data_IF_763138163506
#
_entry.id   IF_763138163506
#
_cell.length_a   1.000
_cell.length_b   1.000
_cell.length_c   1.000
_cell.angle_alpha   90.00
_cell.angle_beta   90.00
_cell.angle_gamma   90.00
#
_symmetry.space_group_name_H-M   'P 1'
#
loop_
_entity.id
_entity.type
_entity.pdbx_description
1 polymer ?
#
# COMPACT_ATOMS: atom_id res chain seq x y z
N UNK A 1 40.26 -22.59 -35.96
CA UNK A 1 39.34 -23.58 -35.78
C UNK A 1 38.95 -24.12 -34.42
N UNK A 2 37.60 -23.44 -33.45
CA UNK A 2 36.92 -22.50 -34.11
C UNK A 2 36.29 -22.64 -32.81
N UNK A 3 35.95 -21.10 -32.43
CA UNK A 3 35.43 -20.54 -31.26
C UNK A 3 33.85 -21.30 -30.75
N UNK A 4 34.25 -21.41 -29.47
CA UNK A 4 33.07 -21.44 -28.62
C UNK A 4 33.14 -20.87 -27.26
N UNK A 5 33.03 -19.16 -27.96
CA UNK A 5 32.28 -18.69 -26.76
C UNK A 5 30.53 -18.77 -26.70
N UNK A 6 30.59 -19.75 -25.62
CA UNK A 6 29.21 -19.84 -24.97
C UNK A 6 28.73 -18.44 -24.27
N UNK A 7 28.30 -17.98 -24.47
CA UNK A 7 27.21 -16.67 -23.88
C UNK A 7 26.23 -17.36 -23.35
N UNK A 8 26.75 -17.72 -21.45
CA UNK A 8 26.04 -17.87 -20.45
C UNK A 8 25.41 -16.29 -19.93
N UNK A 9 23.54 -16.58 -20.49
CA UNK A 9 22.82 -15.60 -19.82
C UNK A 9 22.12 -15.83 -19.14
N UNK A 10 21.36 -15.99 -18.44
CA UNK A 10 19.91 -16.15 -17.77
C UNK A 10 19.91 -17.46 -17.30
N UNK A 11 20.24 -17.66 -15.77
CA UNK A 11 20.26 -19.03 -15.09
C UNK A 11 19.18 -19.36 -13.82
N UNK A 12 18.21 -18.19 -13.67
CA UNK A 12 17.42 -18.06 -12.18
C UNK A 12 16.16 -18.55 -12.87
N UNK A 13 15.65 -19.45 -11.86
CA UNK A 13 13.99 -19.98 -12.08
C UNK A 13 13.41 -20.35 -10.28
N UNK A 14 12.30 -20.33 -10.74
CA UNK A 14 11.46 -21.03 -9.04
C UNK A 14 11.80 -22.12 -9.36
N UNK A 15 11.51 -22.88 -8.03
CA UNK A 15 11.61 -24.07 -7.59
C UNK A 15 10.62 -24.66 -6.59
N UNK A 16 9.41 -25.59 -6.55
CA UNK A 16 8.58 -25.99 -5.45
C UNK A 16 9.42 -27.36 -4.70
N UNK A 17 9.83 -27.25 -3.87
CA UNK A 17 10.01 -28.15 -2.67
C UNK A 17 9.35 -29.20 -2.03
N UNK A 18 8.97 -30.04 -2.15
CA UNK A 18 8.45 -30.91 -0.90
C UNK A 18 9.06 -30.64 0.05
N UNK A 19 8.58 -30.54 1.41
CA UNK A 19 9.28 -30.84 2.54
C UNK A 19 8.77 -32.02 3.37
N UNK A 20 9.33 -32.98 4.07
CA UNK A 20 8.82 -34.51 5.33
C UNK A 20 7.96 -33.65 5.86
N UNK A 21 7.33 -32.35 6.37
CA UNK A 21 6.32 -32.19 7.13
C UNK A 21 4.70 -31.85 5.69
N UNK A 22 4.84 -32.41 4.70
CA UNK A 22 4.01 -32.27 3.71
C UNK A 22 3.53 -30.85 3.12
N UNK A 23 4.33 -29.75 3.47
CA UNK A 23 4.81 -28.35 3.06
C UNK A 23 5.12 -28.45 1.68
N UNK A 24 4.78 -27.42 0.91
CA UNK A 24 5.78 -26.92 -0.30
C UNK A 24 6.95 -26.12 -0.20
N UNK A 25 8.06 -25.95 -0.24
CA UNK A 25 9.10 -24.38 -0.25
C UNK A 25 8.87 -24.10 -1.68
N UNK A 26 8.27 -22.55 -1.62
CA UNK A 26 8.98 -22.20 -3.17
C UNK A 26 10.49 -21.25 -2.67
N UNK A 27 11.07 -21.35 -3.74
CA UNK A 27 12.39 -21.35 -3.65
C UNK A 27 12.97 -20.73 -5.41
N UNK A 28 13.93 -19.42 -4.87
CA UNK A 28 14.64 -19.10 -6.44
C UNK A 28 15.71 -19.37 -5.98
N UNK A 29 16.19 -20.12 -7.55
CA UNK A 29 17.60 -20.48 -8.08
C UNK A 29 18.41 -19.63 -8.81
N UNK A 30 19.45 -19.79 -8.56
CA UNK A 30 20.08 -20.16 -10.35
C UNK A 30 20.93 -20.82 -10.61
N UNK A 31 20.90 -20.87 -11.72
CA UNK A 31 21.79 -22.39 -12.80
C UNK A 31 23.56 -21.61 -13.05
N UNK A 32 24.19 -22.04 -12.11
CA UNK A 32 25.32 -21.93 -12.49
C UNK A 32 26.48 -22.47 -12.57
N UNK A 33 27.25 -22.68 -13.51
CA UNK A 33 28.25 -23.89 -13.97
C UNK A 33 27.79 -25.37 -14.08
N UNK A 34 26.64 -25.44 -14.26
CA UNK A 34 25.65 -26.77 -14.16
C UNK A 34 25.24 -27.00 -12.86
N UNK A 35 25.38 -26.07 -11.98
CA UNK A 35 24.91 -26.31 -10.23
C UNK A 35 23.79 -25.17 -9.89
N UNK A 36 23.13 -25.65 -8.92
CA UNK A 36 22.15 -25.09 -8.62
C UNK A 36 22.36 -24.67 -7.19
N UNK A 37 22.41 -23.07 -7.36
CA UNK A 37 22.65 -22.29 -6.19
C UNK A 37 21.28 -21.71 -5.64
N UNK A 38 21.07 -22.40 -4.33
CA UNK A 38 19.66 -21.32 -3.91
C UNK A 38 20.18 -19.74 -3.57
N UNK A 39 19.14 -18.67 -4.33
CA UNK A 39 19.23 -17.29 -3.94
C UNK A 39 18.18 -16.83 -3.11
N UNK A 40 17.23 -17.34 -2.50
CA UNK A 40 16.33 -16.91 -1.88
C UNK A 40 14.90 -17.89 -1.52
N UNK A 41 14.55 -17.97 -0.31
CA UNK A 41 13.46 -18.76 0.19
C UNK A 41 12.09 -18.00 0.53
N UNK A 42 11.24 -18.10 -0.48
CA UNK A 42 9.77 -17.27 -0.50
C UNK A 42 8.96 -17.60 1.02
N UNK A 43 9.25 -18.74 1.01
CA UNK A 43 8.05 -19.17 2.47
C UNK A 43 7.56 -20.54 2.23
N UNK A 44 7.09 -21.39 2.42
CA UNK A 44 6.77 -22.57 2.56
C UNK A 44 5.17 -22.67 3.17
N UNK A 45 3.96 -23.69 1.99
CA UNK A 45 2.78 -23.82 2.93
C UNK A 45 2.28 -25.04 2.41
N UNK A 46 0.93 -25.62 3.32
CA UNK A 46 0.76 -26.83 2.74
C UNK A 46 -1.00 -26.41 1.79
N UNK A 47 -1.13 -25.13 2.29
CA UNK A 47 -2.63 -24.76 1.42
C UNK A 47 -2.07 -24.28 0.09
N UNK A 48 -2.96 -24.67 -0.83
CA UNK A 48 -2.89 -24.28 -2.23
C UNK A 48 -3.39 -22.93 -2.61
N UNK A 49 -3.89 -22.17 -1.93
CA UNK A 49 -4.24 -20.63 -2.31
C UNK A 49 -3.08 -20.11 -1.66
N UNK A 50 -2.61 -20.07 -0.32
CA UNK A 50 -1.07 -19.71 0.26
C UNK A 50 0.15 -20.14 -0.90
N UNK A 51 -0.01 -20.93 -1.38
CA UNK A 51 1.19 -22.10 -2.00
C UNK A 51 0.96 -20.79 -3.39
N UNK A 52 0.14 -20.63 -4.64
CA UNK A 52 -0.31 -19.70 -4.94
C UNK A 52 0.32 -18.13 -5.07
N UNK A 53 -0.30 -17.48 -4.07
CA UNK A 53 0.46 -16.24 -3.62
C UNK A 53 1.96 -16.34 -3.41
N UNK A 54 2.13 -17.80 -2.85
CA UNK A 54 3.63 -17.12 -2.87
C UNK A 54 4.63 -17.67 -4.23
N UNK A 55 3.88 -18.33 -4.91
CA UNK A 55 4.81 -18.17 -6.12
C UNK A 55 4.73 -16.64 -7.08
N UNK A 56 3.28 -16.20 -6.98
CA UNK A 56 3.38 -14.83 -7.92
C UNK A 56 4.71 -13.99 -6.78
N UNK A 57 4.39 -13.64 -5.56
CA UNK A 57 5.62 -13.20 -4.31
C UNK A 57 6.98 -13.87 -5.36
N UNK A 58 7.30 -14.65 -5.44
CA UNK A 58 8.17 -15.36 -5.85
C UNK A 58 8.66 -14.63 -7.40
N UNK A 59 7.57 -14.58 -8.16
CA UNK A 59 7.96 -13.83 -9.59
C UNK A 59 8.09 -12.67 -9.88
N UNK A 60 7.57 -11.99 -8.54
CA UNK A 60 7.54 -10.58 -8.38
C UNK A 60 9.60 -10.14 -7.85
N UNK A 61 9.83 -11.15 -7.06
CA UNK A 61 11.29 -11.16 -6.68
C UNK A 61 12.09 -11.46 -7.91
N UNK A 62 11.80 -12.42 -8.55
CA UNK A 62 12.65 -12.93 -9.99
C UNK A 62 12.85 -11.78 -10.89
N UNK A 63 11.74 -10.97 -10.90
CA UNK A 63 11.72 -10.24 -11.75
C UNK A 63 12.54 -8.95 -11.55
N UNK A 64 12.58 -8.49 -10.23
CA UNK A 64 13.24 -7.70 -9.33
C UNK A 64 15.18 -8.08 -9.63
N UNK A 65 15.32 -9.30 -9.22
CA UNK A 65 16.98 -10.19 -9.05
C UNK A 65 17.29 -9.73 -10.55
N UNK A 66 16.09 -10.03 -11.92
CA UNK A 66 16.70 -10.09 -12.67
C UNK A 66 16.96 -8.41 -13.52
N UNK A 67 16.58 -7.53 -12.99
CA UNK A 67 16.97 -6.13 -13.22
C UNK A 67 15.81 -5.75 -14.16
N UNK A 68 14.75 -6.99 -14.34
CA UNK A 68 13.86 -6.10 -14.94
C UNK A 68 12.67 -5.81 -14.49
N UNK A 69 12.44 -4.59 -14.45
CA UNK A 69 12.07 -3.36 -13.73
C UNK A 69 11.03 -3.48 -14.80
N UNK A 70 9.79 -4.67 -14.74
CA UNK A 70 8.15 -4.47 -15.68
C UNK A 70 8.20 -3.03 -15.27
N UNK A 71 7.82 -2.71 -16.44
CA UNK A 71 7.39 -1.27 -16.52
C UNK A 71 5.68 -1.28 -16.76
N UNK A 72 5.29 -1.97 -16.58
CA UNK A 72 4.20 -2.38 -16.41
C UNK A 72 3.37 -2.63 -15.18
N UNK A 73 2.64 -1.68 -14.91
CA UNK A 73 1.84 -2.04 -13.13
C UNK A 73 0.69 -3.58 -13.32
N UNK A 74 1.04 -4.32 -12.38
CA UNK A 74 0.17 -5.21 -12.25
C UNK A 74 -1.19 -5.61 -12.15
N UNK A 75 -1.96 -5.94 -12.82
CA UNK A 75 -3.31 -5.83 -13.20
C UNK A 75 -4.25 -5.18 -11.25
N UNK A 76 -3.38 -6.04 -10.84
CA UNK A 76 -3.82 -5.85 -8.82
C UNK A 76 -3.15 -4.43 -8.56
N UNK A 77 -2.43 -4.42 -9.12
CA UNK A 77 -2.37 -2.85 -9.09
C UNK A 77 -2.47 -1.73 -9.57
N UNK A 78 -3.34 -1.92 -10.47
CA UNK A 78 -3.94 -0.97 -11.12
C UNK A 78 -5.42 -1.21 -10.42
N UNK A 79 -5.98 -1.79 -9.76
CA UNK A 79 -7.04 -1.93 -9.34
C UNK A 79 -7.01 -1.47 -7.62
N UNK A 80 -5.92 -1.72 -7.14
CA UNK A 80 -5.32 -0.96 -6.07
C UNK A 80 -5.32 0.24 -5.92
N UNK A 81 -4.56 0.98 -7.59
CA UNK A 81 -4.30 2.56 -7.34
C UNK A 81 -6.20 2.95 -8.25
N UNK A 82 -6.82 2.43 -8.66
CA UNK A 82 -8.17 2.62 -8.71
C UNK A 82 -9.07 2.78 -7.73
N UNK A 83 -8.87 1.56 -6.74
CA UNK A 83 -9.62 1.79 -5.03
C UNK A 83 -8.99 2.72 -4.67
N UNK A 84 -7.54 3.13 -4.24
CA UNK A 84 -7.13 4.20 -3.94
C UNK A 84 -7.38 5.43 -4.61
N UNK A 85 -7.74 5.63 -5.46
CA UNK A 85 -7.79 6.98 -6.38
C UNK A 85 -9.63 7.06 -6.51
N UNK A 86 -10.30 5.87 -6.31
CA UNK A 86 -12.07 6.04 -5.66
C UNK A 86 -11.81 6.59 -4.46
N UNK A 87 -10.63 6.35 -3.25
CA UNK A 87 -10.10 6.62 -1.96
C UNK A 87 -10.14 8.06 -2.29
N UNK A 88 -10.64 8.97 -3.00
CA UNK A 88 -10.39 10.73 -2.77
C UNK A 88 -10.48 11.12 -1.52
N UNK A 89 -9.77 12.08 -1.36
CA UNK A 89 -9.15 12.55 -0.19
C UNK A 89 -10.41 13.53 0.80
N UNK A 90 -11.54 13.23 0.10
CA UNK A 90 -13.25 13.74 0.34
C UNK A 90 -13.21 12.73 1.66
N UNK A 91 -12.89 11.17 1.35
CA UNK A 91 -12.61 10.50 2.31
C UNK A 91 -12.22 10.29 4.06
N UNK A 92 -10.80 10.94 3.63
CA UNK A 92 -10.03 11.23 4.72
C UNK A 92 -10.43 12.58 5.16
N UNK A 93 -11.66 12.44 5.69
CA UNK A 93 -12.12 13.48 7.13
C UNK A 93 -10.85 13.84 7.93
N UNK A 94 -9.97 14.98 7.91
CA UNK A 94 -8.97 14.91 9.09
C UNK A 94 -10.35 15.02 10.17
N UNK A 95 -9.93 14.18 11.28
CA UNK A 95 -10.97 14.31 12.33
C UNK A 95 -9.97 14.93 13.59
N UNK A 96 -8.90 14.90 13.57
CA UNK A 96 -8.07 15.30 14.29
C UNK A 96 -8.57 16.34 15.48
N UNK A 97 -8.94 17.68 14.62
CA UNK A 97 -9.22 19.07 15.27
C UNK A 97 -11.09 18.63 16.17
N UNK A 98 -11.79 17.60 14.79
CA UNK A 98 -12.57 17.87 16.02
C UNK A 98 -12.58 16.65 16.93
N UNK A 99 -11.83 15.62 17.32
CA UNK A 99 -11.64 14.20 18.23
C UNK A 99 -11.00 14.97 19.54
N UNK A 100 -10.19 15.74 19.33
CA UNK A 100 -9.78 16.68 20.83
C UNK A 100 -10.77 18.02 20.62
N UNK A 101 -10.70 19.12 19.95
CA UNK A 101 -11.47 20.45 20.28
C UNK A 101 -13.12 20.29 20.60
N UNK A 102 -13.66 19.31 19.90
CA UNK A 102 -15.49 18.93 19.97
C UNK A 102 -15.70 18.31 21.29
N UNK A 103 -14.49 17.39 22.06
CA UNK A 103 -14.63 17.16 23.31
C UNK A 103 -14.69 18.46 24.37
N UNK A 104 -13.95 19.08 23.92
CA UNK A 104 -13.67 20.49 25.30
C UNK A 104 -14.83 21.45 25.06
N UNK A 105 -15.31 21.76 23.25
CA UNK A 105 -16.75 22.40 22.81
C UNK A 105 -18.01 21.54 23.87
N UNK A 106 -18.24 20.65 23.69
CA UNK A 106 -19.19 19.92 24.68
C UNK A 106 -19.18 19.80 26.04
N UNK A 107 -17.56 20.06 26.82
CA UNK A 107 -17.53 20.09 28.23
C UNK A 107 -17.47 22.07 28.41
N UNK A 108 -17.59 22.74 27.53
CA UNK A 108 -18.05 23.95 27.41
C UNK A 108 -19.46 24.24 27.55
N UNK A 109 -20.42 23.40 27.27
CA UNK A 109 -21.94 22.85 26.82
C UNK A 109 -22.22 24.03 25.87
N UNK A 110 -21.58 24.34 24.71
CA UNK A 110 -21.94 25.09 23.29
C UNK A 110 -22.88 24.00 22.41
N UNK A 111 -22.60 22.56 23.21
CA UNK A 111 -23.44 21.54 22.61
C UNK A 111 -24.69 21.94 22.55
N UNK A 112 -25.58 22.87 23.52
CA UNK A 112 -27.02 23.17 23.16
C UNK A 112 -26.93 24.25 22.27
N UNK A 113 -25.99 24.77 21.64
CA UNK A 113 -25.98 25.56 20.62
C UNK A 113 -26.42 24.53 19.14
N UNK A 114 -27.71 24.73 18.90
CA UNK A 114 -28.50 23.92 17.52
C UNK A 114 -27.71 24.50 16.24
N UNK A 115 -26.31 24.79 15.87
CA UNK A 115 -25.47 25.15 14.68
C UNK A 115 -24.57 24.66 14.29
N UNK A 116 -24.39 23.34 13.33
CA UNK A 116 -23.30 22.61 13.17
C UNK A 116 -22.50 23.54 12.61
N UNK A 117 -22.46 24.61 11.85
CA UNK A 117 -21.59 26.05 11.06
C UNK A 117 -21.05 26.24 12.13
N UNK A 118 -21.56 27.05 13.54
CA UNK A 118 -20.99 27.48 14.94
C UNK A 118 -19.70 26.52 15.28
N UNK A 119 -20.13 25.28 15.40
CA UNK A 119 -19.30 24.44 15.72
C UNK A 119 -17.76 24.32 15.22
N UNK A 120 -18.41 23.83 13.53
CA UNK A 120 -17.15 23.43 13.07
C UNK A 120 -16.07 24.83 12.76
N UNK A 121 -17.14 26.02 13.06
CA UNK A 121 -16.40 27.63 13.04
C UNK A 121 -15.25 27.49 14.20
N UNK A 122 -15.73 27.16 15.46
CA UNK A 122 -15.17 27.40 16.59
C UNK A 122 -14.00 26.13 16.67
N UNK A 123 -14.59 25.48 16.07
CA UNK A 123 -12.54 23.95 16.31
C UNK A 123 -11.80 24.65 14.95
N UNK A 124 -12.22 24.97 14.00
CA UNK A 124 -11.47 25.92 13.29
C UNK A 124 -10.66 26.76 13.67
N UNK A 125 -11.24 27.66 13.86
CA UNK A 125 -10.49 29.04 15.18
C UNK A 125 -9.60 28.49 16.05
N UNK A 126 -10.20 27.34 16.60
CA UNK A 126 -9.27 26.73 18.32
C UNK A 126 -7.86 26.17 16.99
N UNK A 127 -8.08 25.33 16.02
CA UNK A 127 -6.97 24.78 15.24
C UNK A 127 -5.84 25.51 14.60
N UNK A 128 -6.43 26.67 13.89
CA UNK A 128 -5.79 27.50 13.00
C UNK A 128 -6.06 28.93 13.19
N UNK A 129 -5.50 29.80 14.31
CA UNK A 129 -5.66 30.74 14.89
C UNK A 129 -5.36 31.95 13.86
N UNK A 130 -6.15 33.01 13.84
CA UNK A 130 -5.39 34.08 12.59
C UNK A 130 -5.71 34.00 11.22
N UNK A 131 -5.64 32.40 10.44
CA UNK A 131 -5.92 32.20 9.02
C UNK A 131 -7.42 31.49 8.78
N UNK A 132 -7.87 33.12 8.14
CA UNK A 132 -9.18 32.57 7.04
C UNK A 132 -9.21 31.75 6.38
N UNK A 133 -8.07 31.92 5.37
CA UNK A 133 -7.72 30.76 4.37
C UNK A 133 -8.01 29.33 4.75
N UNK A 134 -7.38 28.66 5.86
CA UNK A 134 -7.99 27.28 6.58
C UNK A 134 -8.51 27.59 7.07
N UNK A 135 -9.47 28.47 7.23
CA UNK A 135 -10.37 28.17 7.99
C UNK A 135 -11.76 27.37 6.80
N UNK A 136 -11.58 28.01 5.57
CA UNK A 136 -12.54 27.69 4.41
C UNK A 136 -11.78 26.53 4.20
N UNK A 137 -10.60 25.56 3.94
CA UNK A 137 -9.63 24.75 3.78
C UNK A 137 -11.06 23.39 5.03
N UNK A 138 -10.59 23.84 5.85
CA UNK A 138 -11.17 23.16 6.91
C UNK A 138 -12.46 23.26 7.10
N UNK A 139 -13.56 23.89 6.18
CA UNK A 139 -15.01 23.56 5.89
C UNK A 139 -14.98 22.96 4.89
N UNK A 140 -14.33 23.37 3.80
CA UNK A 140 -14.77 22.01 2.54
C UNK A 140 -14.65 21.40 2.81
N UNK A 141 -13.65 20.70 3.33
CA UNK A 141 -12.89 19.13 4.03
C UNK A 141 -13.83 18.73 4.89
N UNK A 142 -14.64 19.25 5.87
CA UNK A 142 -15.51 18.79 6.05
C UNK A 142 -16.86 18.52 6.23
N UNK A 143 -17.32 19.43 5.51
CA UNK A 143 -18.78 20.46 5.57
C UNK A 143 -18.68 19.61 4.14
N UNK A 144 -17.65 19.75 2.93
CA UNK A 144 -18.43 19.51 1.43
C UNK A 144 -18.73 21.07 1.12
N UNK A 145 -18.70 21.59 2.01
CA UNK A 145 -19.09 23.17 1.55
C UNK A 145 -18.43 24.27 1.20
N UNK A 146 -18.44 24.77 -0.05
CA UNK A 146 -17.90 26.32 -0.30
C UNK A 146 -18.39 27.51 0.55
N UNK A 147 -17.48 28.58 1.14
CA UNK A 147 -18.10 29.92 1.50
C UNK A 147 -18.42 30.92 0.55
N UNK A 148 -17.86 29.96 -0.56
CA UNK A 148 -17.34 30.84 -2.06
C UNK A 148 -18.48 30.29 -3.15
#
# INVERSE_FOLDING_TARGET
MTQLRFWYFWGMFIRLKKNKSGSFSVQILLKENGRNRLIKSIGSSSDEKELAILREKAQQELDRLKGQRSMFVFDKDVQIECFLSELSNAQIRTIGPELVFGKVYNHIGYNKISSDLFRHLVIARLAFPLCKLKTIEYLYRYQGSSLI
#
